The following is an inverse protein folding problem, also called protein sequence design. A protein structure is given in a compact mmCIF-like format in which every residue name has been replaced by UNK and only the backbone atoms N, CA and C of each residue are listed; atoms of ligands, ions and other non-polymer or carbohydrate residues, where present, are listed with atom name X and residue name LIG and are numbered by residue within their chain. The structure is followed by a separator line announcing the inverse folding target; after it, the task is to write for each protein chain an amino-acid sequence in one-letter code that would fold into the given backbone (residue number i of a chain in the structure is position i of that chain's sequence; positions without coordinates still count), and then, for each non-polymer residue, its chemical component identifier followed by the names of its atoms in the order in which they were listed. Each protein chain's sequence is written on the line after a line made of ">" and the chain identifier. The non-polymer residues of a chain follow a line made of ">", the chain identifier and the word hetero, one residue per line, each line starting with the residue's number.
data_IF_342886745379
#
_entry.id   IF_342886745379
#
_cell.length_a   1.000
_cell.length_b   1.000
_cell.length_c   1.000
_cell.angle_alpha   90.00
_cell.angle_beta   90.00
_cell.angle_gamma   90.00
#
_symmetry.space_group_name_H-M   'P 1'
#
loop_
_entity.id
_entity.type
_entity.pdbx_description
1 polymer ?
#
# COMPACT_ATOMS: atom_id res chain seq x y z
N UNK A 1 -17.48 -14.14 -6.46
CA UNK A 1 -17.80 -12.41 -7.28
C UNK A 1 -16.40 -11.53 -6.97
N UNK A 2 -15.97 -11.05 -8.33
CA UNK A 2 -14.69 -10.45 -8.52
C UNK A 2 -14.05 -10.06 -7.51
N UNK A 3 -12.80 -10.10 -6.97
CA UNK A 3 -12.15 -8.79 -6.18
C UNK A 3 -11.90 -7.74 -7.11
N UNK A 4 -11.82 -6.78 -6.54
CA UNK A 4 -11.11 -5.24 -6.54
C UNK A 4 -10.80 -4.93 -6.35
N UNK A 5 -10.10 -4.13 -6.54
CA UNK A 5 -9.01 -3.22 -6.04
C UNK A 5 -8.82 -1.92 -7.04
N UNK A 6 -8.92 -0.68 -5.90
CA UNK A 6 -8.53 0.86 -6.76
C UNK A 6 -7.19 1.59 -5.79
N UNK A 7 -6.18 1.96 -6.15
CA UNK A 7 -5.31 2.77 -5.66
C UNK A 7 -5.22 3.42 -6.75
N UNK A 8 -4.60 4.62 -6.09
CA UNK A 8 -4.13 5.79 -5.63
C UNK A 8 -3.23 6.41 -5.39
N UNK A 9 -1.81 6.79 -6.38
CA UNK A 9 -0.34 6.58 -6.11
C UNK A 9 -0.50 8.10 -6.07
N UNK A 10 -0.07 9.21 -4.79
CA UNK A 10 0.27 10.39 -5.01
C UNK A 10 2.41 10.74 -4.86
N UNK A 11 2.60 11.18 -5.77
CA UNK A 11 3.73 11.85 -5.45
C UNK A 11 3.88 13.36 -5.09
N UNK A 12 4.46 13.59 -3.80
CA UNK A 12 4.20 14.57 -2.81
C UNK A 12 5.66 15.05 -3.42
N UNK A 13 6.84 14.62 -3.39
CA UNK A 13 8.19 14.93 -3.84
C UNK A 13 8.66 14.08 -5.11
N UNK A 14 10.52 14.71 -4.72
CA UNK A 14 11.01 13.73 -5.24
C UNK A 14 11.75 12.53 -4.87
N UNK A 15 11.18 12.63 -3.03
CA UNK A 15 11.76 11.63 -2.48
C UNK A 15 10.28 10.59 -2.06
N UNK A 16 9.30 11.62 -1.47
CA UNK A 16 8.23 10.47 -0.91
C UNK A 16 7.18 10.23 -2.06
N UNK A 17 6.54 9.47 -2.62
CA UNK A 17 5.19 9.12 -2.60
C UNK A 17 4.31 8.13 -1.67
N UNK A 18 3.16 8.29 -2.25
CA UNK A 18 2.25 7.53 -0.98
C UNK A 18 1.26 6.66 -1.97
N UNK A 19 0.64 5.65 -1.78
CA UNK A 19 -0.39 5.37 -2.01
C UNK A 19 -1.58 4.97 -1.11
N UNK A 20 -2.38 5.20 -1.36
CA UNK A 20 -3.70 4.68 -0.78
C UNK A 20 -4.27 3.90 -1.86
N UNK A 21 -4.80 2.05 -1.12
CA UNK A 21 -5.75 1.49 -2.20
C UNK A 21 -6.45 0.98 -1.23
N UNK A 22 -7.99 0.86 -2.14
CA UNK A 22 -8.84 -0.01 -1.24
C UNK A 22 -9.31 -1.64 -2.08
N UNK A 23 -9.01 -2.44 -0.88
CA UNK A 23 -9.52 -3.71 -2.18
C UNK A 23 -10.53 -4.06 -1.07
N UNK A 24 -11.28 -4.64 -2.18
CA UNK A 24 -13.02 -5.46 -1.54
C UNK A 24 -13.09 -6.82 -2.35
N UNK A 25 -13.03 -7.87 -1.77
CA UNK A 25 -13.33 -9.23 -2.17
C UNK A 25 -14.67 -9.86 -1.24
N UNK A 26 -15.25 -9.80 -1.91
CA UNK A 26 -17.13 -10.28 -1.98
C UNK A 26 -17.64 -9.44 -0.26
N UNK A 27 -17.32 -9.80 1.02
CA UNK A 27 -17.24 -8.84 1.96
C UNK A 27 -16.46 -8.74 2.87
N UNK A 28 -15.15 -8.56 2.61
CA UNK A 28 -13.73 -8.23 3.17
C UNK A 28 -13.46 -7.18 1.60
N UNK A 29 -13.64 -5.90 3.09
CA UNK A 29 -13.06 -4.38 2.71
C UNK A 29 -11.55 -4.69 3.70
N UNK A 30 -10.75 -3.66 2.82
CA UNK A 30 -9.75 -3.41 3.47
C UNK A 30 -9.17 -2.28 2.25
N UNK A 31 -8.38 -1.30 3.68
CA UNK A 31 -7.77 -0.15 3.13
C UNK A 31 -6.29 -0.11 3.20
N UNK A 32 -5.12 -0.07 2.18
CA UNK A 32 -3.95 0.16 2.37
C UNK A 32 -3.83 1.74 2.65
N UNK A 33 -2.46 1.55 3.34
CA UNK A 33 -2.03 2.98 3.05
C UNK A 33 -0.53 2.33 2.74
N UNK A 34 0.29 3.34 1.38
CA UNK A 34 1.92 3.26 1.93
C UNK A 34 2.47 3.90 1.56
N UNK A 35 3.65 4.27 2.67
CA UNK A 35 4.54 5.91 2.35
C UNK A 35 5.85 4.79 1.38
N UNK A 36 6.31 5.19 0.35
CA UNK A 36 7.49 5.07 -0.27
C UNK A 36 8.55 5.95 -0.26
N UNK A 37 9.52 5.76 0.14
CA UNK A 37 10.65 7.01 0.18
C UNK A 37 11.95 6.19 -0.70
N UNK A 38 12.17 6.90 -1.80
CA UNK A 38 13.43 7.13 -2.27
C UNK A 38 15.05 7.41 -1.87
N UNK A 39 15.78 6.24 -1.68
CA UNK A 39 16.85 6.59 -0.87
C UNK A 39 17.67 7.02 -2.10
N UNK A 40 17.69 6.84 -3.36
CA UNK A 40 18.75 6.82 -4.73
C UNK A 40 18.22 6.49 -5.84
N UNK A 41 18.76 6.63 -7.10
CA UNK A 41 18.26 6.27 -8.10
C UNK A 41 17.88 4.74 -8.87
N UNK A 42 18.00 3.82 -7.68
CA UNK A 42 18.44 2.03 -7.58
C UNK A 42 17.47 1.48 -6.23
N UNK A 43 17.35 2.71 -5.26
CA UNK A 43 16.93 2.17 -4.06
C UNK A 43 15.18 2.60 -3.70
N UNK A 44 14.48 2.08 -3.35
CA UNK A 44 12.76 2.56 -2.60
C UNK A 44 12.43 1.57 -1.75
N UNK A 45 12.34 2.44 -0.48
CA UNK A 45 11.77 1.77 0.51
C UNK A 45 10.26 1.82 0.57
N UNK A 46 9.70 0.90 1.13
CA UNK A 46 8.20 1.05 1.17
C UNK A 46 7.64 0.38 2.33
N UNK A 47 7.18 1.27 3.09
CA UNK A 47 6.10 1.15 3.81
C UNK A 47 4.76 1.15 4.13
N UNK A 48 4.18 -0.02 4.30
CA UNK A 48 2.44 -0.51 4.38
C UNK A 48 2.23 -0.98 5.30
N UNK A 49 0.50 -0.09 5.48
CA UNK A 49 -0.21 -1.03 6.31
C UNK A 49 -1.46 -1.30 5.94
N UNK A 50 -1.76 -2.44 5.42
CA UNK A 50 -3.45 -2.84 5.55
C UNK A 50 -4.63 -2.70 6.56
N UNK A 51 -5.21 -1.93 6.74
CA UNK A 51 -6.09 -2.06 7.65
C UNK A 51 -7.53 -2.58 7.28
N UNK A 52 -8.20 -4.15 8.59
CA UNK A 52 -9.77 -4.73 7.31
C UNK A 52 -10.41 -3.57 8.32
N UNK A 53 -11.37 -3.21 7.20
CA UNK A 53 -12.61 -2.49 7.29
C UNK A 53 -14.01 -3.56 8.07
N UNK A 54 -13.54 -4.71 7.61
CA UNK A 54 -15.08 -5.51 7.91
C UNK A 54 -14.25 -6.67 8.83
N UNK A 55 -14.83 -6.73 9.70
CA UNK A 55 -14.77 -7.93 10.73
C UNK A 55 -14.52 -9.53 10.43
N UNK A 56 -13.74 -9.67 9.18
CA UNK A 56 -12.97 -10.74 8.17
C UNK A 56 -11.49 -10.26 8.14
N UNK A 57 -11.44 -9.02 7.95
CA UNK A 57 -10.13 -8.97 7.24
C UNK A 57 -9.20 -8.68 8.75
N UNK A 58 -7.85 -8.47 8.43
CA UNK A 58 -7.35 -8.37 9.25
C UNK A 58 -7.14 -7.38 9.84
N UNK A 59 -6.94 -7.13 11.66
CA UNK A 59 -6.78 -5.86 12.33
C UNK A 59 -6.28 -5.21 11.86
N UNK A 60 -4.86 -4.93 12.00
CA UNK A 60 -3.10 -4.34 11.31
C UNK A 60 -2.52 -5.09 10.48
N UNK A 61 -2.08 -4.70 9.27
CA UNK A 61 -1.05 -5.93 8.79
C UNK A 61 -0.19 -5.08 8.17
N UNK A 62 0.92 -4.84 8.87
CA UNK A 62 2.58 -3.80 8.79
C UNK A 62 3.31 -4.72 7.97
N UNK A 63 3.62 -3.72 6.75
CA UNK A 63 4.98 -4.44 5.48
C UNK A 63 5.81 -3.58 5.89
N UNK A 64 7.26 -3.88 5.54
CA UNK A 64 8.21 -2.99 5.33
C UNK A 64 8.72 -3.87 4.26
N UNK A 65 9.02 -3.26 2.70
CA UNK A 65 9.73 -3.63 1.90
C UNK A 65 10.70 -3.22 1.36
N UNK A 66 11.71 -3.04 0.31
CA UNK A 66 12.63 -2.73 -0.47
C UNK A 66 12.96 -3.12 -1.98
N UNK A 67 12.50 -2.33 -2.51
CA UNK A 67 13.06 -2.30 -4.21
C UNK A 67 14.13 -1.73 -4.61
N UNK A 68 14.78 -2.64 -5.64
CA UNK A 68 15.77 -2.13 -5.78
C UNK A 68 15.95 -3.18 -7.07
N UNK A 69 16.25 -1.74 -8.35
CA UNK A 69 16.42 -2.02 -9.30
C UNK A 69 17.72 -1.41 -10.04
N UNK A 70 18.18 -2.09 -10.70
CA UNK A 70 20.01 -2.68 -11.35
C UNK A 70 19.31 -1.93 -12.97
#
# INVERSE_FOLDING_TARGET
>A
MGEYAIEYLKRVSRVWRFVGAVEGESDELQVIVEAQARLGPHVLLKLNSGFGVTPKAPDVAPEAGVLLSW
#
